data_IF_496678766008
#
_entry.id   IF_496678766008
#
_cell.length_a   1.000
_cell.length_b   1.000
_cell.length_c   1.000
_cell.angle_alpha   90.00
_cell.angle_beta   90.00
_cell.angle_gamma   90.00
#
_symmetry.space_group_name_H-M   'P 1'
#
loop_
_entity.id
_entity.type
_entity.pdbx_description
1 polymer ?
#
# COMPACT_ATOMS: atom_id res chain seq x y z
N UNK A 1 23.73 -45.70 -50.27
CA UNK A 1 22.29 -44.44 -50.25
C UNK A 1 22.43 -44.67 -48.66
N UNK A 2 22.93 -43.65 -48.06
CA UNK A 2 22.95 -43.39 -46.16
C UNK A 2 22.57 -42.10 -46.22
N UNK A 3 20.81 -42.98 -45.32
CA UNK A 3 20.35 -41.61 -45.14
C UNK A 3 20.54 -40.90 -43.43
N UNK A 4 21.56 -39.85 -43.51
CA UNK A 4 21.03 -39.25 -42.15
C UNK A 4 20.27 -38.70 -41.60
N UNK A 5 19.82 -39.33 -40.49
CA UNK A 5 18.98 -39.26 -39.28
C UNK A 5 19.87 -37.36 -39.09
N UNK A 6 18.93 -36.57 -38.94
CA UNK A 6 19.56 -35.53 -38.25
C UNK A 6 18.49 -35.04 -36.68
N UNK A 7 18.81 -35.13 -35.77
CA UNK A 7 17.69 -35.16 -34.76
C UNK A 7 18.52 -34.01 -34.32
N UNK A 8 16.91 -33.15 -34.34
CA UNK A 8 16.92 -31.92 -33.95
C UNK A 8 16.93 -31.93 -32.46
N UNK A 9 17.42 -31.48 -31.53
CA UNK A 9 17.23 -31.49 -29.76
C UNK A 9 16.93 -30.32 -29.66
N UNK A 10 15.64 -30.00 -29.91
CA UNK A 10 14.94 -28.76 -29.48
C UNK A 10 15.14 -28.58 -27.60
N UNK A 11 16.12 -27.77 -27.38
CA UNK A 11 16.44 -27.12 -26.13
C UNK A 11 15.10 -26.37 -25.92
N UNK A 12 14.22 -26.71 -24.91
CA UNK A 12 12.84 -26.21 -24.71
C UNK A 12 13.60 -25.41 -23.28
N UNK A 13 14.06 -23.73 -23.56
CA UNK A 13 14.06 -23.09 -22.44
C UNK A 13 12.78 -23.01 -21.89
N UNK A 14 12.36 -23.78 -20.41
CA UNK A 14 11.25 -23.43 -19.53
C UNK A 14 11.88 -22.18 -18.85
N UNK A 15 11.18 -20.83 -19.15
CA UNK A 15 11.61 -19.89 -18.43
C UNK A 15 10.14 -20.26 -17.61
N UNK A 16 10.47 -20.11 -16.08
CA UNK A 16 10.08 -20.30 -14.97
C UNK A 16 10.46 -18.39 -14.41
N UNK A 17 9.00 -18.00 -15.02
CA UNK A 17 8.40 -16.97 -14.93
C UNK A 17 7.97 -16.82 -13.48
N UNK A 18 8.89 -16.07 -12.81
CA UNK A 18 9.10 -15.99 -11.06
C UNK A 18 7.64 -14.98 -10.56
N UNK A 19 6.71 -15.90 -10.00
CA UNK A 19 5.69 -15.65 -9.17
C UNK A 19 6.28 -13.98 -8.47
N UNK A 20 5.16 -13.00 -9.39
CA UNK A 20 5.34 -11.95 -8.59
C UNK A 20 4.37 -11.84 -7.44
N UNK A 21 5.15 -10.82 -6.40
CA UNK A 21 4.17 -10.98 -5.29
C UNK A 21 3.02 -10.29 -5.25
N UNK A 22 2.11 -10.77 -5.17
CA UNK A 22 0.31 -10.19 -5.21
C UNK A 22 0.35 -9.87 -3.91
N UNK A 23 -0.25 -8.02 -3.74
CA UNK A 23 -0.78 -7.39 -2.34
C UNK A 23 -2.02 -7.20 -2.80
N UNK A 24 -2.60 -7.78 -2.09
CA UNK A 24 -4.27 -7.46 -1.57
C UNK A 24 -4.39 -6.20 -0.78
N UNK A 25 -5.64 -5.20 -1.09
CA UNK A 25 -5.89 -3.99 -0.81
C UNK A 25 -6.99 -3.89 -0.56
N UNK A 26 -7.32 -4.24 1.14
CA UNK A 26 -8.70 -4.03 1.52
C UNK A 26 -9.34 -3.07 2.19
N UNK A 27 -10.66 -2.39 1.85
CA UNK A 27 -11.40 -1.23 2.35
C UNK A 27 -10.41 -0.03 2.20
N UNK A 28 -9.52 0.59 1.68
CA UNK A 28 -9.00 1.96 1.11
C UNK A 28 -9.92 2.93 1.88
N UNK A 29 -9.25 3.98 2.64
CA UNK A 29 -9.91 5.33 2.81
C UNK A 29 -9.12 6.03 3.20
N UNK A 30 -9.57 7.51 2.88
CA UNK A 30 -8.70 8.83 3.81
C UNK A 30 -9.63 9.80 4.22
N UNK A 31 -9.14 10.42 5.43
CA UNK A 31 -9.51 11.37 6.28
C UNK A 31 -10.18 12.18 5.67
N UNK A 32 -11.56 12.67 5.51
CA UNK A 32 -12.17 14.09 4.91
C UNK A 32 -11.13 15.24 5.42
N UNK A 33 -10.99 16.30 5.07
CA UNK A 33 -10.15 17.78 5.62
C UNK A 33 -11.26 18.48 5.60
N UNK A 34 -10.99 19.81 6.02
CA UNK A 34 -11.49 21.01 5.85
C UNK A 34 -10.80 22.18 5.26
N UNK A 35 -10.98 23.12 4.92
CA UNK A 35 -10.73 23.73 4.29
C UNK A 35 -9.31 24.60 4.24
N UNK A 36 -9.16 24.95 5.65
CA UNK A 36 -7.96 24.63 6.48
C UNK A 36 -6.66 23.78 6.79
N UNK A 37 -7.23 22.57 6.35
CA UNK A 37 -6.37 21.60 6.86
C UNK A 37 -5.61 20.91 5.32
N UNK A 38 -4.20 20.93 5.63
CA UNK A 38 -3.32 20.78 5.00
C UNK A 38 -2.70 19.56 4.57
N UNK A 39 -2.86 18.85 5.29
CA UNK A 39 -2.91 16.99 5.64
C UNK A 39 -4.19 16.02 5.97
N UNK A 40 -3.44 14.98 5.75
CA UNK A 40 -4.89 13.71 5.78
C UNK A 40 -3.75 12.65 5.95
N UNK A 41 -4.27 11.22 6.57
CA UNK A 41 -4.15 9.91 6.59
C UNK A 41 -5.00 9.33 6.08
N UNK A 42 -4.23 8.12 5.35
CA UNK A 42 -5.03 6.98 4.24
C UNK A 42 -4.70 5.56 5.12
N UNK A 43 -5.63 5.08 5.03
CA UNK A 43 -5.24 3.88 5.80
C UNK A 43 -6.69 2.48 4.93
N UNK A 44 -6.15 1.80 5.15
CA UNK A 44 -6.11 0.00 4.61
C UNK A 44 -5.68 -0.92 5.50
N UNK A 45 -6.62 -2.22 4.70
CA UNK A 45 -5.53 -3.36 5.15
C UNK A 45 -4.98 -3.84 3.90
N UNK A 46 -3.69 -4.51 4.39
CA UNK A 46 -2.35 -4.93 3.59
C UNK A 46 -2.10 -6.42 2.95
N UNK A 47 -2.09 -6.97 2.50
CA UNK A 47 -2.03 -8.73 2.62
C UNK A 47 -0.88 -8.84 1.31
N UNK A 48 0.38 -9.75 1.36
CA UNK A 48 1.36 -9.99 0.32
C UNK A 48 1.21 -11.58 0.69
N UNK A 49 1.02 -12.40 -0.80
CA UNK A 49 1.57 -13.44 -1.13
C UNK A 49 2.88 -13.61 -0.69
N UNK A 50 3.71 -12.75 -0.58
CA UNK A 50 5.06 -12.97 -0.46
C UNK A 50 5.83 -12.05 0.18
N UNK A 51 6.90 -12.25 1.51
CA UNK A 51 7.68 -11.46 1.65
C UNK A 51 8.05 -10.01 0.92
N UNK A 52 7.51 -8.78 1.20
CA UNK A 52 7.49 -7.36 0.65
C UNK A 52 7.68 -6.59 2.11
N UNK A 53 7.69 -5.17 1.40
CA UNK A 53 8.22 -4.08 2.12
C UNK A 53 7.75 -2.97 1.16
N UNK A 54 6.01 -2.10 2.37
CA UNK A 54 5.14 -1.33 1.33
C UNK A 54 7.05 -0.02 2.13
N UNK A 55 7.73 0.62 0.79
CA UNK A 55 8.39 1.40 0.87
C UNK A 55 8.34 2.82 0.25
N UNK A 56 7.00 3.29 -0.53
CA UNK A 56 6.67 4.55 -0.73
C UNK A 56 5.25 4.42 -1.04
N UNK A 57 4.52 5.74 -0.98
CA UNK A 57 3.43 6.37 -1.70
C UNK A 57 3.52 7.27 -2.58
N UNK A 58 2.40 7.20 -3.43
CA UNK A 58 2.17 8.46 -4.18
C UNK A 58 0.39 8.77 -4.11
N UNK A 59 0.29 10.12 -5.06
CA UNK A 59 -1.15 10.85 -5.26
C UNK A 59 -0.86 11.59 -5.36
N UNK A 60 -1.84 12.25 -6.80
CA UNK A 60 -1.95 13.54 -7.52
C UNK A 60 -3.06 14.20 -6.25
N UNK A 61 -3.37 13.47 -4.89
CA UNK A 61 -4.07 14.52 -4.04
C UNK A 61 -3.40 15.52 -3.40
N UNK A 62 -2.07 15.34 -3.36
CA UNK A 62 -0.78 15.88 -2.45
C UNK A 62 0.40 15.65 -3.11
N UNK A 63 1.35 16.86 -2.29
CA UNK A 63 2.28 17.22 -3.18
C UNK A 63 3.35 16.35 -2.52
N UNK A 64 3.66 15.96 -1.34
CA UNK A 64 3.85 14.56 -0.69
C UNK A 64 3.11 13.37 -0.09
N UNK A 65 3.86 12.33 0.10
CA UNK A 65 3.00 10.80 0.12
C UNK A 65 3.93 10.50 1.26
N UNK A 66 3.92 9.70 2.42
CA UNK A 66 4.99 9.06 3.41
C UNK A 66 3.86 7.82 3.82
N UNK A 67 5.02 7.29 4.23
CA UNK A 67 4.45 5.77 5.13
C UNK A 67 4.80 6.38 6.69
N UNK A 68 4.08 6.08 7.23
CA UNK A 68 4.35 6.96 8.82
C UNK A 68 4.02 5.68 10.19
N UNK A 69 4.24 6.09 10.96
CA UNK A 69 4.22 5.18 11.68
C UNK A 69 3.77 6.39 13.46
N UNK A 70 2.97 6.03 14.30
CA UNK A 70 2.40 6.53 15.70
C UNK A 70 3.44 5.39 16.79
N UNK A 71 4.45 6.58 17.36
CA UNK A 71 4.89 5.77 18.41
C UNK A 71 4.45 5.95 20.06
N UNK A 72 4.67 5.56 20.85
CA UNK A 72 4.42 6.28 22.29
C UNK A 72 5.74 6.51 22.93
N UNK A 73 5.98 7.26 23.58
CA UNK A 73 7.34 7.65 24.05
C UNK A 73 6.96 8.20 25.52
N UNK A 74 7.26 8.31 26.16
CA UNK A 74 6.55 9.04 28.03
C UNK A 74 5.39 9.38 27.83
N UNK A 75 4.22 9.03 27.08
CA UNK A 75 3.03 9.22 27.38
C UNK A 75 3.07 10.19 26.48
N UNK A 76 3.69 10.54 25.17
CA UNK A 76 3.82 11.57 24.15
C UNK A 76 3.42 10.24 23.14
N UNK A 77 2.43 10.99 22.27
CA UNK A 77 2.52 10.06 20.91
C UNK A 77 2.99 11.37 20.10
N UNK A 78 3.98 9.86 19.37
CA UNK A 78 5.13 10.75 18.16
C UNK A 78 4.63 10.20 17.10
N UNK A 79 4.50 11.29 15.68
CA UNK A 79 4.11 10.32 14.31
C UNK A 79 5.58 10.89 13.65
N UNK A 80 6.11 9.96 12.96
CA UNK A 80 7.25 9.60 12.30
C UNK A 80 7.58 9.15 11.05
N UNK A 81 7.42 9.44 9.85
CA UNK A 81 7.73 8.76 8.35
C UNK A 81 9.22 7.59 8.55
N UNK A 82 8.71 6.59 8.21
CA UNK A 82 9.65 5.11 8.22
C UNK A 82 9.98 4.59 6.44
N UNK A 83 11.24 4.31 6.40
CA UNK A 83 11.68 4.25 5.14
C UNK A 83 11.25 2.96 4.47
N UNK A 84 10.07 1.66 5.35
CA UNK A 84 9.64 0.80 4.74
C UNK A 84 8.65 0.03 5.94
N UNK A 85 7.77 -0.66 5.55
CA UNK A 85 7.20 -1.20 6.61
C UNK A 85 6.91 -2.59 5.89
N UNK A 86 7.19 -3.91 6.99
CA UNK A 86 7.66 -5.13 5.79
C UNK A 86 5.99 -5.61 6.39
N UNK A 87 5.04 -6.51 5.34
CA UNK A 87 4.34 -7.03 4.81
C UNK A 87 4.96 -8.75 4.86
N UNK A 88 4.79 -9.72 6.26
CA UNK A 88 5.30 -10.98 6.03
C UNK A 88 3.97 -11.52 4.92
N UNK A 89 4.26 -12.64 4.73
CA UNK A 89 4.28 -13.29 3.67
C UNK A 89 2.75 -13.69 4.14
N UNK A 90 1.33 -13.90 3.95
CA UNK A 90 0.27 -14.40 4.01
C UNK A 90 -0.45 -13.63 5.57
N UNK A 91 -0.08 -12.65 6.11
CA UNK A 91 -0.17 -12.02 7.16
C UNK A 91 -0.94 -10.45 6.77
N UNK A 92 -1.95 -10.25 7.29
CA UNK A 92 -2.45 -8.73 6.89
C UNK A 92 -2.17 -7.57 7.52
N UNK A 93 -1.38 -6.74 7.09
CA UNK A 93 -0.90 -5.80 7.91
C UNK A 93 -2.19 -4.76 8.06
N UNK A 94 -2.74 -3.75 8.68
CA UNK A 94 -3.37 -2.78 8.69
C UNK A 94 -3.11 -1.67 9.14
N UNK A 95 -3.28 -0.76 8.13
CA UNK A 95 -2.89 0.79 8.44
C UNK A 95 -3.93 1.17 8.51
N UNK A 96 -4.04 1.93 10.63
CA UNK A 96 -5.28 2.44 10.80
C UNK A 96 -5.14 3.81 11.55
N UNK A 97 -6.27 4.47 11.97
CA UNK A 97 -5.87 5.64 13.01
C UNK A 97 -5.22 5.42 14.27
N UNK A 98 -4.22 5.87 14.36
CA UNK A 98 -3.21 5.58 16.27
C UNK A 98 -2.17 4.60 15.50
N UNK A 99 -2.17 3.72 14.24
CA UNK A 99 -1.14 3.25 13.84
C UNK A 99 -0.77 3.26 12.80
N UNK A 100 0.45 2.35 11.81
CA UNK A 100 0.47 2.96 10.60
C UNK A 100 -0.24 3.47 9.57
N UNK A 101 0.16 4.29 9.14
CA UNK A 101 -0.59 5.11 8.01
C UNK A 101 0.46 6.07 7.03
N UNK A 102 -0.61 5.99 5.72
CA UNK A 102 -0.01 6.87 4.72
C UNK A 102 -0.80 8.16 4.64
N UNK A 103 0.33 8.96 5.08
CA UNK A 103 0.27 10.61 5.11
C UNK A 103 0.63 11.31 4.26
N UNK A 104 -0.52 11.80 3.84
CA UNK A 104 -0.36 12.99 2.33
C UNK A 104 -0.64 14.50 3.20
N UNK A 105 0.60 14.83 3.04
CA UNK A 105 0.83 16.04 3.30
C UNK A 105 0.95 17.00 1.83
N UNK A 106 0.68 18.43 2.19
CA UNK A 106 0.50 19.74 1.25
C UNK A 106 -0.35 19.23 0.20
N UNK A 107 -1.65 18.99 0.98
CA UNK A 107 -3.02 18.62 -0.38
C UNK A 107 -3.45 19.42 -0.92
N UNK A 108 -3.31 19.34 -2.48
CA UNK A 108 -3.54 20.25 -3.57
C UNK A 108 -5.14 21.10 -3.92
N UNK A 109 -6.01 20.25 -2.47
CA UNK A 109 -7.27 20.50 -2.47
C UNK A 109 -7.79 20.20 -1.07
N UNK A 110 -8.98 20.34 -0.47
CA UNK A 110 -9.65 19.84 0.78
C UNK A 110 -10.15 18.58 0.10
N UNK A 111 -10.13 17.61 0.98
CA UNK A 111 -10.48 15.94 0.63
C UNK A 111 -12.28 16.10 1.06
N UNK A 112 -13.05 15.90 0.34
CA UNK A 112 -14.55 16.02 0.94
C UNK A 112 -15.65 14.44 0.61
N UNK A 113 -16.31 14.32 1.78
CA UNK A 113 -16.70 13.32 2.40
C UNK A 113 -17.16 12.21 0.82
N UNK A 114 -16.99 11.06 0.32
CA UNK A 114 -17.82 10.59 -1.07
C UNK A 114 -17.12 10.75 -2.35
N UNK A 115 -15.57 11.82 -1.72
CA UNK A 115 -14.95 11.45 -3.24
C UNK A 115 -13.91 10.34 -3.26
N UNK A 116 -13.14 10.08 -4.11
CA UNK A 116 -12.06 8.82 -4.55
C UNK A 116 -11.06 9.44 -4.37
N UNK A 117 -9.95 8.90 -3.97
CA UNK A 117 -8.85 9.75 -3.50
C UNK A 117 -7.23 8.20 -4.42
N UNK A 118 -7.27 8.85 -5.79
CA UNK A 118 -5.76 7.44 -6.07
C UNK A 118 -4.98 7.91 -5.41
N UNK A 119 -4.05 6.57 -5.13
CA UNK A 119 -3.18 6.29 -4.34
C UNK A 119 -2.36 5.15 -4.69
N UNK A 120 -1.13 5.45 -5.32
CA UNK A 120 -0.12 4.40 -5.77
C UNK A 120 0.78 3.86 -4.50
N UNK A 121 0.81 3.02 -4.53
CA UNK A 121 1.67 1.79 -3.17
C UNK A 121 2.92 1.34 -4.06
N UNK A 122 4.36 1.85 -3.41
CA UNK A 122 5.21 1.23 -3.83
C UNK A 122 5.75 0.03 -3.22
N UNK A 123 5.92 -1.09 -3.31
CA UNK A 123 6.21 -2.54 -2.68
C UNK A 123 7.69 -2.69 -2.73
N UNK A 124 8.78 -3.41 -2.32
CA UNK A 124 9.94 -4.27 -2.77
C UNK A 124 10.11 -5.61 -2.37
N UNK A 125 10.05 -6.52 -2.36
CA UNK A 125 10.10 -7.82 -2.53
C UNK A 125 11.46 -8.50 -2.07
N UNK A 126 11.75 -9.42 -1.38
CA UNK A 126 13.06 -10.10 -0.94
C UNK A 126 14.27 -10.16 -1.75
N UNK A 127 14.05 -9.99 -3.09
CA UNK A 127 14.41 -10.40 -4.51
C UNK A 127 14.71 -8.99 -4.86
N UNK A 128 14.62 -7.93 -4.34
CA UNK A 128 14.72 -6.48 -5.01
C UNK A 128 14.08 -6.23 -5.90
N UNK A 129 13.03 -6.44 -6.18
CA UNK A 129 11.86 -6.36 -7.54
C UNK A 129 11.10 -5.52 -6.74
N UNK A 130 10.98 -4.03 -7.29
CA UNK A 130 9.78 -3.17 -7.34
C UNK A 130 8.29 -3.39 -8.06
N UNK A 131 7.11 -3.39 -6.74
CA UNK A 131 6.10 -3.48 -7.77
C UNK A 131 4.70 -2.41 -7.34
N UNK A 132 4.24 -1.95 -8.08
CA UNK A 132 3.27 -0.66 -7.69
C UNK A 132 1.95 -1.28 -7.99
N UNK A 133 1.03 -0.46 -7.30
CA UNK A 133 -0.22 -1.07 -6.91
C UNK A 133 -0.91 0.39 -6.54
N UNK A 134 -2.05 0.38 -7.32
CA UNK A 134 -3.04 1.69 -7.42
C UNK A 134 -4.43 1.00 -6.61
N UNK A 135 -4.69 2.07 -5.82
CA UNK A 135 -5.94 1.86 -5.10
C UNK A 135 -6.62 3.04 -5.05
N UNK A 136 -7.84 3.54 -5.36
CA UNK A 136 -9.12 4.12 -4.95
C UNK A 136 -9.58 4.64 -4.30
N UNK A 137 -8.91 5.25 -2.85
CA UNK A 137 -9.60 5.38 -1.19
C UNK A 137 -10.93 6.07 -0.89
N UNK A 138 -11.55 5.67 -0.43
CA UNK A 138 -12.87 6.72 -0.55
C UNK A 138 -12.94 7.62 0.42
N UNK A 139 -13.11 8.63 0.59
CA UNK A 139 -12.76 9.91 1.57
C UNK A 139 -14.06 9.52 2.60
N UNK A 140 -14.04 9.64 3.39
CA UNK A 140 -14.76 9.48 4.78
C UNK A 140 -14.80 10.35 5.93
N UNK A 141 -15.82 11.17 6.22
CA UNK A 141 -15.98 12.00 7.57
C UNK A 141 -14.67 11.78 8.30
N UNK A 142 -14.75 13.43 8.96
CA UNK A 142 -13.90 13.28 10.29
C UNK A 142 -14.37 12.80 11.09
N UNK A 143 -15.27 12.32 11.32
CA UNK A 143 -16.29 11.76 12.61
C UNK A 143 -16.14 9.92 12.65
N UNK A 144 -15.93 9.36 11.13
CA UNK A 144 -15.95 8.15 11.38
C UNK A 144 -14.83 7.74 11.77
N UNK A 145 -15.23 7.33 13.32
CA UNK A 145 -14.46 6.35 14.10
C UNK A 145 -14.45 5.42 13.32
N UNK A 146 -13.58 3.96 13.09
CA UNK A 146 -13.89 2.94 12.17
C UNK A 146 -15.03 2.08 12.95
N UNK A 147 -15.83 1.89 11.96
CA UNK A 147 -17.02 1.09 12.43
C UNK A 147 -16.94 0.14 12.98
N UNK A 148 -16.43 -0.56 13.96
CA UNK A 148 -16.15 -1.79 14.31
C UNK A 148 -18.21 -2.36 14.19
N UNK A 149 -18.18 -2.73 13.17
CA UNK A 149 -19.52 -3.13 13.54
C UNK A 149 -19.79 -4.27 14.38
N UNK A 150 -20.03 -3.87 15.72
CA UNK A 150 -20.79 -5.14 16.65
C UNK A 150 -22.14 -5.46 16.18
N UNK A 151 -22.47 -6.23 15.69
CA UNK A 151 -23.34 -6.89 15.11
C UNK A 151 -24.19 -7.64 16.52
N UNK A 152 -25.10 -7.34 17.05
CA UNK A 152 -25.95 -8.04 17.85
C UNK A 152 -26.38 -9.02 17.30
#
# INVERSE_FOLDING_TARGET
MTKKLFAALVAGCSFLAAAQAEVTVTEPWVRGTVPSQRASGAFMGLKSSSDVRLVGASSPAAKIVEVHEMSTSDGVMRMRAIEGLPLPAGKTVELKPGGHHVMLIDLVKPLLPGEQVPISLTFVGADGRKSTVEVKAMVRDLTSRGSSAHKH
#
